data_IF_601092152891
#
_entry.id   IF_601092152891
#
_cell.length_a   1.000
_cell.length_b   1.000
_cell.length_c   1.000
_cell.angle_alpha   90.00
_cell.angle_beta   90.00
_cell.angle_gamma   90.00
#
_symmetry.space_group_name_H-M   'P 1'
#
loop_
_entity.id
_entity.type
_entity.pdbx_description
1 polymer ?
#
# COMPACT_ATOMS: atom_id res chain seq x y z
N UNK A 1 48.81 -1.18 -55.27
CA UNK A 1 47.26 -0.30 -55.86
C UNK A 1 46.52 -1.60 -55.46
N UNK A 2 45.92 -1.00 -54.36
CA UNK A 2 44.18 -2.10 -54.68
C UNK A 2 42.92 -1.18 -54.43
N UNK A 3 42.53 -1.14 -55.77
CA UNK A 3 41.36 -0.46 -56.52
C UNK A 3 39.86 -0.94 -55.55
N UNK A 4 38.73 -0.82 -55.17
CA UNK A 4 37.81 -0.93 -53.99
C UNK A 4 37.38 -1.79 -55.10
N UNK A 5 36.45 -2.99 -55.16
CA UNK A 5 35.29 -3.75 -55.27
C UNK A 5 33.94 -3.10 -55.22
N UNK A 6 33.10 -2.29 -56.37
CA UNK A 6 32.09 -1.83 -56.06
C UNK A 6 31.05 -3.17 -56.09
N UNK A 7 30.42 -3.38 -55.37
CA UNK A 7 29.16 -4.48 -54.80
C UNK A 7 28.11 -3.38 -55.19
N UNK A 8 27.54 -4.01 -56.49
CA UNK A 8 26.30 -3.55 -57.25
C UNK A 8 25.57 -3.19 -56.05
N UNK A 9 24.42 -2.90 -56.19
CA UNK A 9 23.34 -3.13 -54.85
C UNK A 9 22.09 -3.67 -55.92
N UNK A 10 21.69 -5.15 -54.80
CA UNK A 10 20.59 -5.59 -55.88
C UNK A 10 19.05 -5.08 -55.32
N UNK A 11 18.52 -4.58 -56.68
CA UNK A 11 17.48 -3.76 -56.18
C UNK A 11 16.21 -5.07 -56.43
N UNK A 12 16.05 -5.31 -55.04
CA UNK A 12 14.88 -6.22 -55.14
C UNK A 12 13.34 -5.91 -55.33
N UNK A 13 13.02 -6.15 -57.07
CA UNK A 13 12.41 -6.23 -57.62
C UNK A 13 11.12 -6.68 -57.41
N UNK A 14 9.84 -6.88 -56.75
CA UNK A 14 9.11 -7.36 -56.67
C UNK A 14 8.05 -7.35 -57.64
N UNK A 15 7.13 -8.50 -57.93
CA UNK A 15 6.26 -8.47 -59.11
C UNK A 15 5.01 -7.34 -58.99
N UNK A 16 4.54 -7.50 -59.93
CA UNK A 16 3.59 -6.66 -59.94
C UNK A 16 2.38 -7.54 -59.46
N UNK A 17 2.24 -8.62 -59.14
CA UNK A 17 1.07 -9.30 -58.37
C UNK A 17 0.85 -9.44 -57.09
N UNK A 18 2.80 -9.38 -56.49
CA UNK A 18 3.05 -9.63 -55.25
C UNK A 18 2.97 -8.18 -54.88
N UNK A 19 3.24 -6.83 -55.83
CA UNK A 19 2.11 -5.85 -55.44
C UNK A 19 1.35 -4.94 -54.87
N UNK A 20 0.52 -5.99 -56.03
CA UNK A 20 -1.41 -6.04 -55.96
C UNK A 20 -1.38 -6.65 -54.71
N UNK A 21 -0.99 -7.87 -54.44
CA UNK A 21 -1.54 -8.94 -53.18
C UNK A 21 -1.05 -8.35 -51.55
N UNK A 22 0.23 -7.23 -52.11
CA UNK A 22 0.65 -6.47 -50.83
C UNK A 22 -0.49 -5.24 -50.26
N UNK A 23 -0.96 -4.64 -51.27
CA UNK A 23 -1.76 -3.59 -51.27
C UNK A 23 -2.78 -4.40 -50.86
N UNK A 24 -4.09 -5.42 -51.31
CA UNK A 24 -4.82 -5.69 -50.99
C UNK A 24 -4.89 -6.34 -49.40
N UNK A 25 -3.70 -6.97 -49.30
CA UNK A 25 -3.81 -7.19 -47.62
C UNK A 25 -3.53 -6.31 -46.55
N UNK A 26 -2.88 -4.69 -47.14
CA UNK A 26 -2.92 -3.39 -46.64
C UNK A 26 -4.25 -3.08 -46.10
N UNK A 27 -4.66 -2.43 -47.23
CA UNK A 27 -6.18 -2.41 -47.84
C UNK A 27 -6.97 -3.12 -46.22
N UNK A 28 -7.21 -4.53 -46.06
CA UNK A 28 -8.17 -5.32 -45.74
C UNK A 28 -7.59 -5.28 -43.75
N UNK A 29 -6.01 -5.52 -43.84
CA UNK A 29 -5.78 -5.07 -42.61
C UNK A 29 -5.69 -3.30 -41.75
N UNK A 30 -6.08 -2.45 -42.82
CA UNK A 30 -6.38 -1.41 -42.32
C UNK A 30 -8.42 -1.29 -42.13
N UNK A 31 -9.13 -1.92 -43.13
CA UNK A 31 -10.57 -1.77 -42.66
C UNK A 31 -10.19 -2.45 -41.45
N UNK A 32 -9.25 -3.66 -40.89
CA UNK A 32 -9.92 -4.69 -39.90
C UNK A 32 -9.54 -3.58 -38.88
N UNK A 33 -8.01 -2.91 -38.76
CA UNK A 33 -7.86 -1.95 -37.55
C UNK A 33 -8.81 -1.15 -37.63
N UNK A 34 -9.63 -0.56 -38.59
CA UNK A 34 -10.77 0.85 -38.20
C UNK A 34 -11.90 -0.02 -37.46
N UNK A 35 -12.02 -1.54 -37.64
CA UNK A 35 -13.18 -2.10 -36.99
C UNK A 35 -13.12 -2.31 -35.38
N UNK A 36 -11.76 -2.55 -35.17
CA UNK A 36 -11.40 -2.90 -34.00
C UNK A 36 -11.48 -1.63 -33.13
N UNK A 37 -10.89 -0.27 -33.62
CA UNK A 37 -10.99 0.95 -33.03
C UNK A 37 -12.69 1.43 -32.53
N UNK A 38 -13.45 1.49 -34.00
CA UNK A 38 -14.65 1.64 -33.43
C UNK A 38 -15.10 0.31 -31.99
N UNK A 39 -14.92 -0.61 -32.25
CA UNK A 39 -15.41 -1.79 -31.32
C UNK A 39 -15.01 -1.22 -30.17
N UNK A 40 -13.79 -0.89 -29.38
CA UNK A 40 -13.19 -0.41 -28.21
C UNK A 40 -13.96 1.30 -28.31
N UNK A 41 -14.10 2.05 -29.10
CA UNK A 41 -14.92 3.01 -28.81
C UNK A 41 -16.51 2.92 -28.42
N UNK A 42 -17.15 1.50 -29.02
CA UNK A 42 -18.42 1.60 -28.35
C UNK A 42 -18.56 0.87 -26.90
N UNK A 43 -17.26 0.06 -26.98
CA UNK A 43 -17.13 -0.57 -25.39
C UNK A 43 -17.01 0.45 -24.74
N UNK A 44 -15.74 1.09 -24.64
CA UNK A 44 -15.94 2.37 -23.53
C UNK A 44 -17.33 3.68 -23.49
N UNK A 45 -18.14 3.94 -24.51
CA UNK A 45 -19.26 4.03 -24.25
C UNK A 45 -20.46 3.46 -23.40
N UNK A 46 -20.26 2.06 -23.82
CA UNK A 46 -21.25 1.16 -22.67
C UNK A 46 -20.54 1.27 -21.56
N UNK A 47 -19.18 1.12 -20.77
CA UNK A 47 -18.41 1.00 -19.90
C UNK A 47 -18.72 2.36 -19.38
N UNK A 48 -19.09 3.53 -19.97
CA UNK A 48 -18.92 4.83 -19.41
C UNK A 48 -20.60 4.84 -19.06
N UNK A 49 -21.54 4.36 -19.55
CA UNK A 49 -22.58 4.30 -19.24
C UNK A 49 -23.10 3.59 -18.12
N UNK A 50 -22.46 2.31 -18.36
CA UNK A 50 -22.70 1.08 -17.04
C UNK A 50 -22.24 1.89 -15.55
N UNK A 51 -20.84 2.64 -15.51
CA UNK A 51 -20.40 3.47 -14.73
C UNK A 51 -21.62 4.52 -14.48
N UNK A 52 -22.32 5.50 -15.04
CA UNK A 52 -22.84 6.45 -14.87
C UNK A 52 -24.19 5.86 -14.00
N UNK A 53 -25.09 4.36 -14.64
CA UNK A 53 -25.87 3.85 -13.71
C UNK A 53 -25.79 3.53 -12.46
N UNK A 54 -24.33 2.69 -12.84
CA UNK A 54 -24.20 2.43 -11.12
C UNK A 54 -24.22 3.55 -10.09
N UNK A 55 -23.30 4.48 -10.62
CA UNK A 55 -23.44 6.00 -9.62
C UNK A 55 -24.97 6.53 -9.26
N UNK A 56 -26.11 6.39 -10.37
CA UNK A 56 -27.36 6.83 -9.51
C UNK A 56 -28.05 5.31 -8.46
N UNK A 57 -27.96 4.53 -9.36
CA UNK A 57 -28.28 3.16 -7.81
C UNK A 57 -27.46 2.85 -7.06
N UNK A 58 -26.08 3.70 -6.74
CA UNK A 58 -25.76 3.92 -5.57
C UNK A 58 -25.77 4.65 -4.73
N UNK A 59 -26.53 5.62 -4.82
CA UNK A 59 -27.14 6.74 -4.21
C UNK A 59 -25.92 7.97 -4.05
N UNK A 60 -25.50 8.39 -5.29
CA UNK A 60 -24.63 9.94 -5.66
C UNK A 60 -25.89 10.70 -6.06
N UNK A 61 -25.89 11.57 -5.05
CA UNK A 61 -26.96 12.62 -5.83
C UNK A 61 -26.09 13.84 -6.30
N UNK A 62 -26.54 14.10 -7.12
CA UNK A 62 -27.10 14.51 -8.38
C UNK A 62 -26.33 16.09 -8.35
N UNK A 63 -25.50 16.44 -7.70
CA UNK A 63 -25.10 17.59 -7.47
C UNK A 63 -23.76 17.74 -7.16
N UNK A 64 -22.66 16.63 -7.49
CA UNK A 64 -21.47 16.95 -7.57
C UNK A 64 -21.23 16.41 -9.40
N UNK A 65 -21.88 17.22 -10.38
CA UNK A 65 -21.24 16.83 -11.63
C UNK A 65 -19.83 17.78 -11.87
N UNK A 66 -19.06 17.29 -11.61
CA UNK A 66 -17.93 18.14 -12.42
C UNK A 66 -17.18 17.50 -13.47
N UNK A 67 -17.47 17.87 -14.79
CA UNK A 67 -16.55 17.23 -15.92
C UNK A 67 -16.43 15.24 -15.96
N UNK A 68 -16.04 14.88 -17.80
CA UNK A 68 -16.50 13.87 -18.08
C UNK A 68 -14.67 13.09 -17.47
N UNK A 69 -14.02 13.53 -16.81
CA UNK A 69 -13.15 13.18 -15.78
C UNK A 69 -13.32 12.56 -14.35
N UNK A 70 -13.49 11.34 -14.25
CA UNK A 70 -14.15 10.38 -13.01
C UNK A 70 -12.90 11.03 -11.87
N UNK A 71 -12.73 12.10 -11.75
CA UNK A 71 -12.18 12.14 -10.45
C UNK A 71 -11.59 11.22 -9.13
N UNK A 72 -10.78 9.98 -10.00
CA UNK A 72 -9.82 9.18 -9.11
C UNK A 72 -9.06 10.34 -7.69
N UNK A 73 -8.95 10.27 -6.85
CA UNK A 73 -8.38 10.94 -6.08
C UNK A 73 -6.86 10.53 -6.31
N UNK A 74 -6.71 11.65 -6.58
CA UNK A 74 -5.03 12.25 -7.56
C UNK A 74 -4.06 12.43 -6.65
N UNK A 75 -2.90 11.90 -6.64
CA UNK A 75 -1.83 12.39 -5.47
C UNK A 75 -1.63 13.31 -5.41
N UNK A 76 -1.89 14.76 -6.08
CA UNK A 76 -2.37 15.81 -5.52
C UNK A 76 -2.57 16.25 -4.51
N UNK A 77 -4.29 15.74 -4.45
CA UNK A 77 -5.71 15.71 -3.34
C UNK A 77 -4.86 15.52 -1.99
N UNK A 78 -4.29 13.81 -2.31
CA UNK A 78 -3.43 13.31 -1.24
C UNK A 78 -2.45 13.49 -0.80
N UNK A 79 -1.50 14.65 -1.37
CA UNK A 79 -0.38 15.36 -0.92
C UNK A 79 -0.49 16.48 -0.05
N UNK A 80 -2.12 16.98 -1.10
CA UNK A 80 -2.06 18.71 -0.52
C UNK A 80 -3.00 18.40 1.04
N UNK A 81 -3.70 17.27 0.71
CA UNK A 81 -4.43 17.14 2.43
C UNK A 81 -3.84 16.78 3.24
N UNK A 82 -2.85 15.44 3.39
CA UNK A 82 -1.57 15.16 3.98
C UNK A 82 -0.62 16.19 4.35
N UNK A 83 -0.28 17.00 3.91
CA UNK A 83 0.61 18.23 3.99
C UNK A 83 -0.40 19.08 5.14
N UNK A 84 -1.31 19.41 4.89
CA UNK A 84 -2.03 19.93 5.69
C UNK A 84 -1.95 19.23 7.15
N UNK A 85 -2.69 18.27 7.47
CA UNK A 85 -2.75 17.74 8.35
C UNK A 85 -1.06 17.23 9.11
N UNK A 86 0.11 17.21 8.23
CA UNK A 86 1.56 17.10 8.81
C UNK A 86 1.70 18.94 9.91
N UNK A 87 1.40 19.99 9.37
CA UNK A 87 1.49 21.05 9.65
C UNK A 87 0.74 21.11 10.97
N UNK A 88 -1.06 20.63 11.16
CA UNK A 88 -1.26 20.73 12.29
C UNK A 88 -0.60 20.08 13.77
N UNK A 89 0.15 18.73 13.11
CA UNK A 89 0.88 17.69 14.29
C UNK A 89 2.11 18.14 14.22
N UNK A 90 3.01 18.66 13.41
CA UNK A 90 4.10 19.49 13.92
C UNK A 90 3.65 20.67 14.42
N UNK A 91 2.63 21.64 14.48
CA UNK A 91 2.27 22.90 15.21
C UNK A 91 1.96 22.42 16.83
N UNK A 92 1.22 21.44 16.51
CA UNK A 92 0.63 20.79 18.24
C UNK A 92 1.67 20.79 19.03
N UNK A 93 2.46 19.59 18.02
CA UNK A 93 4.11 19.19 19.33
C UNK A 93 4.76 19.90 19.58
N UNK A 94 5.33 21.21 18.72
CA UNK A 94 6.05 22.62 18.84
C UNK A 94 5.36 22.86 20.31
N UNK A 95 3.87 23.55 20.02
CA UNK A 95 3.45 24.52 20.85
C UNK A 95 3.53 23.36 22.20
N UNK A 96 3.15 22.39 22.16
CA UNK A 96 3.44 21.21 23.57
C UNK A 96 4.46 21.46 24.35
N UNK A 97 5.72 21.39 23.42
CA UNK A 97 7.62 21.43 24.05
C UNK A 97 7.43 23.20 24.76
N UNK A 98 6.79 24.09 23.84
CA UNK A 98 6.82 25.21 24.58
C UNK A 98 5.98 25.96 25.40
N UNK A 99 5.19 25.32 26.05
CA UNK A 99 3.95 25.08 26.30
C UNK A 99 3.17 24.05 27.44
N UNK A 100 4.69 23.39 28.26
CA UNK A 100 4.50 21.96 28.08
C UNK A 100 3.05 21.58 29.41
N UNK A 101 2.12 20.83 29.24
CA UNK A 101 1.22 20.75 30.32
C UNK A 101 1.72 19.57 31.51
N UNK A 102 2.80 19.22 31.35
CA UNK A 102 3.59 18.28 32.40
C UNK A 102 5.40 18.49 32.14
N UNK A 103 6.45 18.00 32.92
CA UNK A 103 7.74 17.91 32.59
C UNK A 103 7.85 17.25 31.28
N UNK A 104 8.67 17.83 30.15
CA UNK A 104 8.94 17.61 28.96
C UNK A 104 9.94 16.20 28.74
N UNK A 105 10.49 15.55 30.11
CA UNK A 105 10.55 14.45 30.47
C UNK A 105 9.67 13.42 30.72
N UNK A 106 8.65 13.77 31.42
CA UNK A 106 7.54 12.72 31.46
C UNK A 106 6.58 12.72 30.38
N UNK A 107 6.48 13.81 29.59
CA UNK A 107 5.69 13.53 27.96
C UNK A 107 6.71 12.67 27.08
N UNK A 108 7.85 12.77 27.17
CA UNK A 108 8.80 12.08 26.26
C UNK A 108 8.62 10.59 26.64
N UNK A 109 8.59 10.32 28.15
CA UNK A 109 8.36 8.93 28.32
C UNK A 109 7.19 8.05 28.21
N UNK A 110 6.56 9.00 28.49
CA UNK A 110 4.81 8.62 28.26
C UNK A 110 4.91 8.69 26.42
N UNK A 111 4.93 8.92 25.88
CA UNK A 111 5.15 9.04 24.57
C UNK A 111 5.88 7.92 24.12
N UNK A 112 6.85 7.43 24.75
CA UNK A 112 7.91 6.88 24.23
C UNK A 112 7.26 4.84 24.57
N UNK A 113 6.69 4.79 25.48
CA UNK A 113 6.03 3.87 26.89
C UNK A 113 4.66 3.70 25.16
N UNK A 114 4.01 4.49 25.36
CA UNK A 114 3.04 4.24 24.62
C UNK A 114 3.35 3.33 22.97
N UNK A 115 4.79 4.07 22.68
CA UNK A 115 5.26 3.33 21.06
C UNK A 115 5.72 1.93 21.20
N UNK A 116 7.19 2.19 22.00
CA UNK A 116 7.50 0.92 22.33
C UNK A 116 6.84 -0.20 23.62
N UNK A 117 6.02 -0.59 23.60
CA UNK A 117 5.39 -1.45 24.57
C UNK A 117 6.54 -2.12 25.52
N UNK A 118 6.45 -2.23 26.67
CA UNK A 118 7.41 -3.02 27.88
C UNK A 118 8.60 -1.82 27.91
N UNK A 119 9.22 -1.13 27.06
CA UNK A 119 10.63 -0.11 27.35
C UNK A 119 10.70 0.63 28.19
N UNK A 120 11.70 -0.23 28.96
CA UNK A 120 11.93 0.95 30.52
C UNK A 120 12.59 1.87 30.27
N UNK A 121 11.87 3.52 30.04
CA UNK A 121 12.22 4.61 29.53
C UNK A 121 12.96 5.38 31.06
N UNK A 122 12.91 4.81 31.67
CA UNK A 122 13.14 5.66 33.38
C UNK A 122 14.36 6.37 33.29
N UNK A 123 15.11 5.74 32.61
CA UNK A 123 16.90 6.96 32.56
C UNK A 123 16.54 7.49 31.37
N UNK A 124 15.96 7.48 30.37
CA UNK A 124 15.69 8.04 28.89
C UNK A 124 15.83 9.92 29.85
N UNK A 125 16.12 10.68 28.61
CA UNK A 125 16.80 12.02 29.20
C UNK A 125 16.65 12.97 27.78
N UNK A 126 15.22 13.03 27.44
CA UNK A 126 15.23 13.77 25.99
C UNK A 126 15.11 15.34 26.17
N UNK A 127 15.87 15.45 24.78
CA UNK A 127 15.83 17.07 24.54
C UNK A 127 14.24 17.56 23.92
N UNK A 128 13.98 19.06 24.35
CA UNK A 128 13.39 19.24 24.09
C UNK A 128 12.58 18.55 22.40
N UNK A 129 13.74 18.92 21.07
CA UNK A 129 13.82 18.61 19.78
C UNK A 129 13.13 16.56 20.06
N UNK A 130 13.84 16.47 20.68
CA UNK A 130 13.58 14.64 21.03
C UNK A 130 12.18 14.19 21.46
N UNK A 131 11.82 15.21 22.56
CA UNK A 131 10.13 14.71 22.96
C UNK A 131 9.18 15.65 21.90
N UNK A 132 9.24 16.64 20.69
CA UNK A 132 9.06 17.11 19.87
C UNK A 132 8.55 16.05 18.81
N UNK A 133 9.72 15.28 18.69
CA UNK A 133 9.84 14.37 17.39
C UNK A 133 8.91 13.04 18.11
N UNK A 134 8.78 12.17 19.02
CA UNK A 134 8.49 11.50 19.50
C UNK A 134 6.85 11.81 19.89
N UNK A 135 6.74 13.11 20.33
CA UNK A 135 5.04 13.76 19.98
C UNK A 135 4.27 13.36 18.83
N UNK A 136 5.23 13.36 17.46
CA UNK A 136 5.10 13.44 16.13
C UNK A 136 4.80 11.67 15.75
N UNK A 137 5.50 10.75 16.54
CA UNK A 137 5.46 9.73 15.76
C UNK A 137 4.28 9.40 16.83
N UNK A 138 3.78 9.37 18.13
CA UNK A 138 2.65 8.61 18.78
C UNK A 138 1.57 9.63 17.96
N UNK A 139 1.05 10.44 17.61
CA UNK A 139 0.11 10.89 16.43
C UNK A 139 -0.10 10.26 15.23
N UNK A 140 1.62 9.94 14.59
CA UNK A 140 1.65 9.68 13.46
C UNK A 140 0.53 8.21 13.76
N UNK A 141 1.10 7.01 14.64
CA UNK A 141 0.55 6.01 15.32
C UNK A 141 -0.84 5.85 15.56
N UNK A 142 -1.28 6.99 16.23
CA UNK A 142 -2.57 7.26 16.81
C UNK A 142 -3.81 7.48 15.34
N UNK A 143 -3.35 8.23 13.98
CA UNK A 143 -3.86 8.55 12.86
C UNK A 143 -3.71 7.30 12.49
N UNK A 144 -2.88 5.87 12.36
CA UNK A 144 -2.68 5.11 11.38
C UNK A 144 -3.92 4.10 11.86
N UNK A 145 -3.54 3.84 13.10
CA UNK A 145 -4.43 2.37 13.85
C UNK A 145 -5.57 3.24 14.37
N UNK A 146 -6.14 4.09 14.68
CA UNK A 146 -7.11 4.83 15.25
C UNK A 146 -8.34 5.34 14.13
N UNK A 147 -7.60 5.68 12.98
CA UNK A 147 -8.06 6.40 11.99
C UNK A 147 -8.26 6.38 10.67
N UNK A 148 -6.85 6.04 9.84
CA UNK A 148 -6.64 5.27 8.66
C UNK A 148 -7.12 3.34 8.60
N UNK A 149 -6.42 3.19 9.39
CA UNK A 149 -7.20 1.47 9.32
C UNK A 149 -7.63 0.82 10.20
N UNK A 150 -8.32 2.02 10.77
CA UNK A 150 -9.76 1.90 11.76
C UNK A 150 -10.80 2.54 10.63
N UNK A 151 -11.61 2.02 10.03
CA UNK A 151 -12.79 2.43 9.20
C UNK A 151 -14.07 3.01 10.17
N UNK A 152 -13.93 4.10 10.51
CA UNK A 152 -14.37 4.76 11.66
C UNK A 152 -15.89 4.92 11.20
N UNK A 153 -16.80 4.09 11.03
CA UNK A 153 -18.29 4.14 10.69
C UNK A 153 -19.19 4.66 11.56
N UNK A 154 -18.99 4.47 12.76
CA UNK A 154 -19.90 4.51 14.03
C UNK A 154 -19.21 5.19 14.91
N UNK A 155 -20.20 5.29 16.39
CA UNK A 155 -19.26 6.43 17.73
C UNK A 155 -18.84 4.85 18.16
N UNK A 156 -18.77 3.69 18.21
CA UNK A 156 -18.55 2.58 18.51
C UNK A 156 -17.00 2.10 18.62
N UNK A 157 -15.88 2.19 18.71
CA UNK A 157 -14.57 1.82 18.75
C UNK A 157 -14.84 -0.01 18.17
N UNK A 158 -15.40 -0.47 18.88
CA UNK A 158 -15.40 -1.66 18.83
C UNK A 158 -16.39 -2.48 17.55
N UNK A 159 -17.11 -1.77 17.63
CA UNK A 159 -17.84 -1.83 16.32
C UNK A 159 -16.94 -1.45 14.65
N UNK A 160 -16.83 -0.05 15.38
CA UNK A 160 -15.46 -0.11 13.77
C UNK A 160 -14.53 -1.24 13.69
N UNK A 161 -13.85 -1.74 14.92
CA UNK A 161 -13.18 -2.98 14.55
C UNK A 161 -13.47 -4.07 13.60
N UNK A 162 -14.43 -4.17 14.09
CA UNK A 162 -15.12 -5.66 13.90
C UNK A 162 -15.54 -5.20 12.10
N UNK A 163 -16.52 -3.81 11.82
CA UNK A 163 -16.23 -3.59 10.42
C UNK A 163 -15.40 -3.08 9.41
N UNK A 164 -13.72 -3.02 10.17
CA UNK A 164 -12.65 -3.08 9.36
C UNK A 164 -12.41 -4.55 9.17
N UNK A 165 -12.69 -5.42 10.07
CA UNK A 165 -12.01 -7.18 9.79
C UNK A 165 -12.88 -7.64 8.89
N UNK A 166 -14.50 -7.29 8.90
CA UNK A 166 -15.38 -7.74 7.78
C UNK A 166 -15.30 -7.12 6.09
N UNK A 167 -14.88 -6.00 6.16
CA UNK A 167 -14.52 -5.48 4.47
C UNK A 167 -13.05 -6.23 4.39
N UNK A 168 -12.00 -6.06 5.30
CA UNK A 168 -10.59 -7.18 4.96
C UNK A 168 -11.26 -8.37 5.00
N UNK A 169 -12.05 -9.12 5.17
CA UNK A 169 -12.31 -10.82 4.86
C UNK A 169 -13.42 -10.36 3.46
N UNK A 170 -13.87 -9.64 3.28
CA UNK A 170 -14.66 -9.33 1.73
C UNK A 170 -13.86 -9.16 1.02
N UNK A 171 -12.71 -7.71 0.99
CA UNK A 171 -11.68 -7.49 0.07
C UNK A 171 -10.89 -8.71 -0.17
N UNK A 172 -10.13 -9.55 0.44
CA UNK A 172 -9.43 -10.91 0.34
C UNK A 172 -10.40 -11.80 -0.13
N UNK A 173 -11.99 -11.81 -0.61
CA UNK A 173 -12.26 -12.58 -1.29
C UNK A 173 -12.78 -11.78 -2.98
N UNK A 174 -13.41 -10.50 -2.81
CA UNK A 174 -13.33 -9.75 -3.92
C UNK A 174 -13.80 -8.54 -3.74
N UNK A 175 -12.41 -7.73 -3.94
CA UNK A 175 -11.98 -6.17 -3.98
C UNK A 175 -13.48 -5.79 -4.57
N UNK A 176 -13.81 -5.32 -5.66
CA UNK A 176 -15.01 -4.98 -6.08
C UNK A 176 -16.74 -5.13 -5.32
N UNK A 177 -16.92 -6.43 -4.58
CA UNK A 177 -17.70 -6.75 -3.44
C UNK A 177 -17.34 -5.34 -2.11
N UNK A 178 -16.08 -5.28 -1.36
CA UNK A 178 -15.91 -5.09 -0.48
C UNK A 178 -15.38 -3.55 -0.78
N UNK A 179 -15.51 -3.17 -2.23
CA UNK A 179 -15.35 -1.60 -2.38
C UNK A 179 -16.91 -0.82 -2.42
N UNK A 180 -17.92 -1.58 -2.72
CA UNK A 180 -19.12 -1.19 -2.91
C UNK A 180 -19.66 -1.38 -1.48
N UNK A 181 -19.58 -2.64 -0.88
CA UNK A 181 -19.75 -2.59 0.51
C UNK A 181 -19.47 -1.46 1.56
N UNK A 182 -17.89 -0.79 1.38
CA UNK A 182 -17.28 -0.12 1.88
C UNK A 182 -17.59 1.60 1.31
N UNK A 183 -18.08 1.71 0.40
CA UNK A 183 -19.13 3.12 0.01
C UNK A 183 -20.40 2.91 0.54
N UNK A 184 -21.23 1.71 0.77
CA UNK A 184 -22.09 1.59 0.91
C UNK A 184 -22.27 2.04 2.68
N UNK A 185 -21.63 1.30 3.39
CA UNK A 185 -21.41 1.64 4.96
C UNK A 185 -20.99 2.43 5.09
N UNK A 186 -20.11 3.75 4.45
CA UNK A 186 -19.44 4.94 4.76
C UNK A 186 -20.75 6.20 4.32
N UNK A 187 -21.41 5.50 3.48
CA UNK A 187 -22.66 6.43 3.46
C UNK A 187 -23.63 6.85 4.44
N UNK A 188 -23.11 5.70 5.16
CA UNK A 188 -24.47 5.81 7.06
C UNK A 188 -23.14 5.76 8.12
N UNK A 189 -21.64 6.39 7.42
CA UNK A 189 -20.67 6.52 8.72
C UNK A 189 -21.58 8.13 9.16
N UNK A 190 -20.99 8.03 10.40
CA UNK A 190 -20.72 9.51 11.16
C UNK A 190 -20.09 10.48 10.44
N UNK A 191 -20.85 11.90 10.08
CA UNK A 191 -20.12 12.71 9.35
C UNK A 191 -18.83 13.52 10.13
N UNK A 192 -18.59 13.75 11.38
CA UNK A 192 -18.33 14.77 12.14
C UNK A 192 -17.25 13.54 13.56
N UNK A 193 -15.96 13.42 13.66
CA UNK A 193 -15.35 13.28 14.75
C UNK A 193 -15.53 14.15 16.01
N UNK A 194 -16.37 13.22 16.68
CA UNK A 194 -16.71 14.00 17.93
C UNK A 194 -15.89 14.21 18.98
N UNK A 195 -15.25 15.24 19.72
CA UNK A 195 -14.76 15.30 20.98
C UNK A 195 -14.77 13.70 21.84
N UNK A 196 -15.66 13.64 22.10
CA UNK A 196 -15.85 12.01 22.92
C UNK A 196 -15.03 10.83 21.97
N UNK A 197 -15.10 11.05 20.88
CA UNK A 197 -14.83 9.80 20.13
C UNK A 197 -13.54 10.40 19.87
N UNK A 198 -12.72 11.57 19.33
CA UNK A 198 -11.54 11.85 19.38
C UNK A 198 -10.58 11.09 20.98
N UNK A 199 -11.47 11.86 22.11
CA UNK A 199 -10.63 11.50 23.48
C UNK A 199 -10.87 9.74 23.48
N UNK A 200 -11.91 9.17 23.26
CA UNK A 200 -11.62 7.35 23.02
C UNK A 200 -10.48 6.68 22.66
N UNK A 201 -10.63 7.28 20.93
CA UNK A 201 -9.62 6.96 20.45
C UNK A 201 -7.75 7.51 20.68
N UNK A 202 -8.00 8.74 21.57
CA UNK A 202 -6.58 9.06 21.95
C UNK A 202 -6.13 8.01 22.97
N UNK A 203 -7.18 7.71 24.08
CA UNK A 203 -6.82 7.08 25.07
C UNK A 203 -6.80 5.64 24.75
N UNK A 204 -7.08 5.01 23.91
CA UNK A 204 -6.86 3.75 23.08
C UNK A 204 -5.38 3.78 22.95
N UNK A 205 -5.38 4.64 22.01
CA UNK A 205 -3.66 4.08 21.47
C UNK A 205 -2.95 5.34 22.08
N UNK A 206 -2.95 6.13 22.90
CA UNK A 206 -1.80 6.44 23.41
C UNK A 206 -1.97 7.25 25.12
N UNK A 207 -2.32 6.14 25.69
CA UNK A 207 -3.37 6.27 27.33
C UNK A 207 -1.93 6.52 28.32
N UNK A 208 -0.61 6.18 28.32
CA UNK A 208 0.09 6.90 29.06
C UNK A 208 0.67 8.47 28.86
N UNK A 209 0.36 8.88 27.84
CA UNK A 209 0.64 10.36 26.96
C UNK A 209 -0.54 10.89 27.54
N UNK A 210 -1.65 10.38 27.08
CA UNK A 210 -3.29 11.07 27.54
C UNK A 210 -3.33 11.75 29.11
N UNK A 211 -2.63 10.78 30.06
CA UNK A 211 -2.47 11.05 31.47
C UNK A 211 -1.84 12.35 31.63
N UNK A 212 -0.72 12.53 31.14
CA UNK A 212 0.41 13.79 31.03
C UNK A 212 -0.42 14.84 30.08
N UNK A 213 -0.87 14.55 29.21
CA UNK A 213 -2.00 15.73 28.57
C UNK A 213 -3.24 15.79 29.52
N UNK A 214 -3.23 15.42 30.91
CA UNK A 214 -4.65 15.62 31.64
C UNK A 214 -6.36 15.34 30.86
N UNK A 215 -5.96 14.91 29.60
CA UNK A 215 -7.41 14.70 28.97
C UNK A 215 -7.50 15.89 28.24
N UNK A 216 -6.84 16.73 27.88
CA UNK A 216 -6.74 18.00 26.90
C UNK A 216 -6.71 17.05 25.72
N UNK A 217 -7.72 17.57 24.64
CA UNK A 217 -7.60 17.15 23.07
C UNK A 217 -6.51 17.73 22.18
N UNK A 218 -5.80 17.07 21.69
CA UNK A 218 -4.75 17.49 20.52
C UNK A 218 -4.93 18.78 19.64
N UNK A 219 -5.24 19.94 19.49
CA UNK A 219 -5.48 21.33 18.88
C UNK A 219 -4.37 22.08 18.02
N UNK A 220 -4.59 22.64 17.40
CA UNK A 220 -4.14 23.33 16.78
C UNK A 220 -4.60 24.43 15.41
N UNK A 221 -4.40 25.79 16.33
CA UNK A 221 -5.03 26.68 15.24
C UNK A 221 -6.57 26.91 15.99
N UNK A 222 -7.47 26.00 16.83
CA UNK A 222 -8.22 26.14 16.88
C UNK A 222 -9.19 24.84 16.46
N UNK A 223 -8.14 23.70 16.38
CA UNK A 223 -8.97 23.06 15.42
C UNK A 223 -8.35 21.85 16.10
N UNK A 224 -9.42 20.35 16.05
CA UNK A 224 -8.90 19.14 16.42
C UNK A 224 -8.31 18.44 15.25
N UNK A 225 -7.15 18.04 15.94
CA UNK A 225 -6.36 17.47 14.16
C UNK A 225 -6.61 15.71 13.96
N UNK A 226 -7.33 15.47 15.37
CA UNK A 226 -7.99 13.85 14.75
C UNK A 226 -9.48 14.01 14.14
N UNK A 227 -10.04 15.66 13.98
CA UNK A 227 -11.15 15.67 12.88
C UNK A 227 -10.78 15.63 11.13
N UNK A 228 -9.32 16.34 11.45
CA UNK A 228 -8.55 16.98 10.29
C UNK A 228 -8.41 15.48 9.76
N UNK A 229 -7.83 14.03 10.79
CA UNK A 229 -7.67 12.94 10.56
C UNK A 229 -9.10 12.07 9.84
N UNK A 230 -9.71 12.48 10.41
CA UNK A 230 -11.05 11.34 10.29
C UNK A 230 -11.59 12.36 8.53
N UNK A 231 -11.34 13.33 8.38
CA UNK A 231 -11.71 13.94 7.50
C UNK A 231 -10.90 13.38 5.66
N UNK A 232 -9.68 13.12 6.63
CA UNK A 232 -8.66 12.92 5.37
C UNK A 232 -8.81 11.14 5.31
N UNK A 233 -9.10 10.26 6.34
CA UNK A 233 -9.56 9.29 6.39
C UNK A 233 -10.92 8.88 5.32
N UNK A 234 -11.87 9.89 5.42
CA UNK A 234 -12.95 10.08 5.24
C UNK A 234 -12.24 10.52 3.19
N UNK A 235 -11.99 11.28 3.12
CA UNK A 235 -11.70 11.28 1.86
C UNK A 235 -10.71 9.91 0.40
N UNK A 236 -9.66 9.35 1.75
CA UNK A 236 -9.55 8.20 1.11
C UNK A 236 -10.64 6.92 0.73
N UNK A 237 -11.39 7.02 1.82
CA UNK A 237 -12.38 5.88 1.87
C UNK A 237 -13.64 6.16 1.59
N UNK A 238 -14.21 7.68 1.69
CA UNK A 238 -15.86 7.59 1.91
C UNK A 238 -16.31 7.06 0.62
N UNK A 239 -17.98 7.31 0.55
CA UNK A 239 -18.46 6.99 -0.81
C UNK A 239 -18.55 7.57 -2.16
N UNK A 240 -17.90 8.92 -1.86
CA UNK A 240 -17.66 9.85 -2.52
C UNK A 240 -16.42 9.20 -3.16
N UNK A 241 -14.95 8.36 -2.56
CA UNK A 241 -14.47 7.78 -3.16
C UNK A 241 -13.98 7.21 -4.30
N UNK A 242 -13.64 7.77 -5.36
CA UNK A 242 -13.40 7.13 -7.03
C UNK A 242 -12.40 6.17 -6.75
N UNK A 243 -11.91 5.51 -5.68
CA UNK A 243 -10.48 4.50 -5.51
C UNK A 243 -11.19 3.24 -6.01
N UNK A 244 -12.15 3.55 -6.53
CA UNK A 244 -12.37 1.66 -7.33
C UNK A 244 -12.59 0.63 -6.51
N UNK A 245 -11.79 -0.29 -7.04
CA UNK A 245 -11.80 -1.67 -6.32
C UNK A 245 -9.96 -1.54 -5.54
N UNK A 246 -9.60 -0.40 -4.96
CA UNK A 246 -8.88 0.05 -3.81
C UNK A 246 -8.88 0.44 -2.47
N UNK A 247 -8.16 -0.30 -2.11
CA UNK A 247 -8.16 0.08 -0.36
C UNK A 247 -6.69 0.54 0.06
N UNK A 248 -6.90 1.97 1.01
CA UNK A 248 -5.69 2.78 1.40
C UNK A 248 -5.14 2.25 2.58
N UNK A 249 -3.91 1.99 2.77
CA UNK A 249 -3.56 2.11 4.35
C UNK A 249 -2.64 2.86 4.83
N UNK A 250 -2.39 3.39 5.80
CA UNK A 250 -1.51 3.88 6.65
C UNK A 250 -0.14 2.92 6.99
N UNK A 251 1.00 3.52 7.16
CA UNK A 251 2.15 2.38 7.53
C UNK A 251 2.77 3.31 8.45
N UNK A 252 3.50 3.20 9.84
CA UNK A 252 4.65 3.68 10.39
C UNK A 252 5.55 2.74 10.53
N UNK A 253 6.94 3.26 10.27
CA UNK A 253 7.94 2.57 10.09
C UNK A 253 8.36 1.98 11.60
N UNK A 254 8.42 0.99 12.22
CA UNK A 254 9.01 0.51 13.41
C UNK A 254 10.56 1.19 13.99
N UNK A 255 10.60 1.70 14.97
CA UNK A 255 11.70 2.32 15.42
C UNK A 255 12.98 1.65 15.42
N UNK A 256 14.19 1.89 15.20
CA UNK A 256 15.58 1.70 14.89
C UNK A 256 15.47 0.17 13.92
N UNK A 257 14.42 0.29 12.98
CA UNK A 257 14.33 -0.53 11.52
C UNK A 257 15.19 0.15 10.84
N UNK A 258 15.53 -0.66 9.96
CA UNK A 258 16.32 -0.42 8.82
C UNK A 258 15.57 0.31 7.39
N UNK A 259 16.18 2.06 7.29
CA UNK A 259 15.43 2.42 6.18
C UNK A 259 15.18 1.76 4.73
N UNK A 260 14.49 1.23 4.39
CA UNK A 260 13.34 0.80 2.92
C UNK A 260 13.06 2.59 1.80
N UNK A 261 14.16 2.73 1.36
CA UNK A 261 14.30 3.87 0.39
C UNK A 261 12.38 4.44 -0.71
N UNK A 262 12.05 3.34 -0.41
CA UNK A 262 10.82 3.38 -1.36
C UNK A 262 9.49 3.38 -0.15
N UNK A 263 9.81 3.00 0.83
CA UNK A 263 8.63 3.21 1.63
C UNK A 263 9.31 4.78 2.51
N UNK A 264 10.03 4.92 2.87
CA UNK A 264 10.47 5.98 3.79
C UNK A 264 11.65 6.96 2.64
N UNK A 265 11.19 8.14 3.53
CA UNK A 265 11.86 9.47 3.28
C UNK A 265 12.31 10.23 4.39
N UNK A 266 13.46 10.52 4.87
CA UNK A 266 13.91 10.99 5.40
C UNK A 266 13.70 12.78 5.34
N UNK A 267 13.80 13.73 6.13
CA UNK A 267 13.36 14.98 6.61
C UNK A 267 14.73 15.53 6.98
N UNK A 268 15.44 15.23 6.61
CA UNK A 268 16.80 15.87 7.33
C UNK A 268 17.98 14.31 6.61
N UNK A 269 18.79 14.63 5.89
CA UNK A 269 19.68 13.67 5.35
C UNK A 269 20.38 13.36 6.89
N UNK A 270 21.14 12.16 6.67
CA UNK A 270 21.90 11.25 7.59
C UNK A 270 23.37 11.23 7.65
N UNK A 271 24.13 12.07 8.07
CA UNK A 271 25.70 11.91 7.90
C UNK A 271 25.93 10.27 8.04
N UNK A 272 25.50 9.36 8.47
CA UNK A 272 25.68 7.83 7.97
C UNK A 272 25.88 7.56 6.97
N UNK A 273 24.56 7.21 5.98
CA UNK A 273 23.83 7.40 5.16
C UNK A 273 25.35 7.79 4.53
N UNK A 274 26.12 8.98 4.10
CA UNK A 274 27.34 9.69 3.36
C UNK A 274 28.82 8.82 3.80
N UNK A 275 28.58 7.61 4.89
CA UNK A 275 29.45 6.92 5.47
C UNK A 275 29.81 5.71 5.27
N UNK A 276 28.36 4.98 4.55
CA UNK A 276 27.85 3.62 3.79
C UNK A 276 27.75 2.68 5.60
N UNK A 277 27.30 3.62 6.37
CA UNK A 277 26.38 3.18 7.88
C UNK A 277 25.09 2.79 7.42
N UNK A 278 24.75 1.94 7.55
CA UNK A 278 23.05 1.34 7.87
C UNK A 278 22.47 2.21 8.53
N UNK A 279 21.42 3.44 8.06
CA UNK A 279 20.58 3.96 8.66
C UNK A 279 19.47 3.44 9.56
N UNK A 280 18.93 3.91 10.24
CA UNK A 280 17.57 3.35 10.69
C UNK A 280 16.72 4.82 11.42
N UNK A 281 15.16 3.79 11.53
CA UNK A 281 14.41 4.52 11.73
C UNK A 281 14.40 5.43 13.29
N UNK A 282 14.52 6.52 13.27
CA UNK A 282 14.50 7.10 14.19
C UNK A 282 13.26 7.40 15.53
N UNK A 283 11.85 8.09 14.64
CA UNK A 283 10.86 8.64 14.89
C UNK A 283 10.35 8.67 13.49
N UNK A 284 9.21 8.51 13.40
CA UNK A 284 7.98 8.98 12.43
C UNK A 284 7.32 9.63 12.21
N UNK A 285 7.33 11.30 11.76
CA UNK A 285 6.83 12.28 11.84
C UNK A 285 5.69 12.87 11.10
N UNK A 286 5.50 11.81 10.12
CA UNK A 286 4.58 11.62 9.02
C UNK A 286 3.96 10.42 9.09
N UNK A 287 2.56 9.53 8.63
CA UNK A 287 2.79 8.04 8.29
C UNK A 287 3.00 8.37 6.43
N UNK A 288 3.57 7.26 6.37
CA UNK A 288 3.48 6.76 4.92
C UNK A 288 2.08 6.06 4.55
N UNK A 289 1.56 5.57 3.19
CA UNK A 289 0.29 5.66 2.72
C UNK A 289 0.92 4.32 1.31
N UNK A 290 -0.11 3.65 1.37
CA UNK A 290 -0.26 2.68 0.38
C UNK A 290 -1.12 2.11 0.19
N UNK A 291 -1.68 1.90 -1.24
CA UNK A 291 -2.92 2.01 -2.34
C UNK A 291 -2.68 0.39 -2.28
N UNK A 292 -3.58 -0.67 -1.39
CA UNK A 292 -3.71 -2.17 -1.83
C UNK A 292 -4.93 -2.12 -2.99
N UNK A 293 -4.31 -3.17 -4.14
CA UNK A 293 -5.26 -3.58 -4.81
C UNK A 293 -4.97 -4.87 -5.17
N UNK A 294 -5.74 -5.91 -5.83
CA UNK A 294 -5.31 -7.17 -5.98
C UNK A 294 -5.48 -7.37 -7.66
N UNK A 295 -4.58 -8.19 -7.71
CA UNK A 295 -4.46 -8.39 -9.67
C UNK A 295 -5.63 -9.62 -9.77
N UNK A 296 -6.08 -9.66 -10.72
CA UNK A 296 -7.26 -10.16 -11.40
C UNK A 296 -7.06 -11.34 -11.81
N UNK A 297 -5.46 -11.59 -12.30
CA UNK A 297 -4.97 -12.79 -13.04
C UNK A 297 -4.04 -13.54 -11.90
N UNK A 298 -4.46 -14.80 -11.17
CA UNK A 298 -3.44 -15.56 -10.74
C UNK A 298 -4.09 -16.39 -9.67
N UNK A 299 -4.13 -17.63 -9.96
CA UNK A 299 -4.40 -18.28 -8.66
C UNK A 299 -4.06 -18.35 -7.47
N UNK A 300 -2.87 -17.41 -7.35
CA UNK A 300 -1.91 -16.65 -6.04
C UNK A 300 -2.48 -14.94 -6.38
N UNK A 301 -3.67 -14.98 -5.77
CA UNK A 301 -4.18 -13.58 -5.55
C UNK A 301 -3.62 -13.09 -4.29
N UNK A 302 -2.32 -12.57 -4.73
CA UNK A 302 -1.87 -11.80 -4.09
C UNK A 302 -2.16 -10.16 -4.12
N UNK A 303 -2.44 -9.47 -2.60
CA UNK A 303 -2.50 -8.47 -2.17
C UNK A 303 -1.16 -7.35 -3.42
N UNK A 304 -1.17 -6.63 -4.11
CA UNK A 304 -0.14 -5.52 -4.67
C UNK A 304 -0.18 -4.63 -3.73
N UNK A 305 0.32 -3.83 -3.22
CA UNK A 305 0.65 -2.73 -2.38
C UNK A 305 1.39 -1.58 -3.28
N UNK A 306 1.25 -0.52 -3.40
CA UNK A 306 1.58 0.84 -4.29
C UNK A 306 1.59 1.56 -3.28
N UNK A 307 3.18 2.19 -3.01
CA UNK A 307 3.38 3.28 -2.05
C UNK A 307 2.77 4.76 -2.69
N UNK A 308 1.87 5.47 -2.10
CA UNK A 308 1.30 6.74 -2.76
C UNK A 308 2.13 7.76 -1.93
N UNK A 309 2.55 7.22 -0.40
CA UNK A 309 2.97 8.62 0.20
C UNK A 309 4.01 8.02 0.73
N UNK A 310 5.45 8.51 0.80
CA UNK A 310 6.16 7.88 1.74
C UNK A 310 6.16 8.03 3.31
N UNK A 311 6.45 7.47 4.11
CA UNK A 311 6.41 7.98 5.41
C UNK A 311 7.43 8.89 5.72
N UNK A 312 7.46 10.24 6.36
CA UNK A 312 8.09 10.89 6.58
C UNK A 312 8.85 10.20 8.30
N UNK A 313 10.23 10.60 7.78
CA UNK A 313 10.69 9.81 9.58
C UNK A 313 12.33 10.77 9.25
N UNK A 314 12.82 10.72 11.06
CA UNK A 314 13.95 11.23 11.48
C UNK A 314 15.04 9.72 11.58
N UNK A 315 15.92 9.96 10.98
CA UNK A 315 16.65 8.91 11.32
C UNK A 315 17.40 9.45 12.81
N UNK A 316 17.75 7.91 13.66
CA UNK A 316 18.06 7.78 14.94
C UNK A 316 19.35 8.25 14.53
N UNK A 317 20.29 8.53 13.92
CA UNK A 317 21.35 9.65 14.42
C UNK A 317 21.10 10.71 14.62
N UNK A 318 20.28 11.44 14.06
CA UNK A 318 19.30 12.59 14.19
C UNK A 318 18.69 13.14 15.05
N UNK A 319 18.47 11.64 15.49
CA UNK A 319 16.95 11.90 16.64
C UNK A 319 18.40 11.83 18.35
N UNK A 320 19.32 11.31 18.15
CA UNK A 320 20.13 10.58 18.88
C UNK A 320 19.05 9.44 20.00
N UNK A 321 20.60 9.00 20.69
CA UNK A 321 20.10 7.59 21.03
C UNK A 321 19.32 7.55 21.84
N UNK A 322 17.93 6.79 21.38
CA UNK A 322 16.69 5.95 22.42
C UNK A 322 17.05 4.95 23.38
N UNK A 323 16.28 4.66 24.41
CA UNK A 323 16.81 3.41 25.05
C UNK A 323 16.29 2.18 24.75
N UNK A 324 15.80 2.27 23.00
CA UNK A 324 15.82 0.98 22.14
C UNK A 324 16.77 0.40 21.89
N UNK A 325 17.18 -0.85 22.65
CA UNK A 325 17.87 -1.69 22.37
C UNK A 325 17.52 -3.18 21.58
N UNK A 326 17.47 -2.67 20.41
CA UNK A 326 16.95 -3.36 19.60
C UNK A 326 18.84 -4.50 19.07
N UNK A 327 18.58 -5.30 19.66
CA UNK A 327 19.44 -5.92 19.25
C UNK A 327 19.15 -6.85 17.44
N UNK A 328 20.13 -6.92 16.85
CA UNK A 328 19.61 -7.53 15.84
C UNK A 328 19.76 -8.60 15.85
N UNK A 329 18.19 -9.11 15.63
CA UNK A 329 17.64 -10.31 15.42
C UNK A 329 19.53 -11.02 14.77
N UNK A 330 20.05 -12.19 14.55
CA UNK A 330 20.98 -12.80 14.48
C UNK A 330 20.25 -13.50 13.03
N UNK A 331 20.36 -12.89 11.88
CA UNK A 331 19.90 -13.88 10.66
C UNK A 331 20.89 -15.24 10.94
N UNK A 332 20.63 -16.07 11.36
CA UNK A 332 20.81 -17.69 11.07
C UNK A 332 21.21 -17.78 9.37
N UNK A 333 22.50 -17.51 9.42
CA UNK A 333 23.05 -17.98 7.89
C UNK A 333 23.31 -19.28 8.24
N UNK A 334 22.75 -20.47 7.06
CA UNK A 334 22.89 -22.02 7.22
C UNK A 334 24.38 -21.91 6.89
N UNK A 335 25.02 -22.17 8.06
CA UNK A 335 26.50 -22.35 8.28
C UNK A 335 26.94 -23.85 7.35
N UNK A 336 27.32 -23.41 6.29
CA UNK A 336 28.17 -24.59 5.03
C UNK A 336 28.93 -25.53 5.94
N UNK A 337 28.22 -26.83 5.97
CA UNK A 337 28.93 -27.99 6.52
C UNK A 337 30.49 -28.46 6.69
N UNK A 338 30.76 -27.57 7.17
CA UNK A 338 32.58 -28.02 7.27
C UNK A 338 32.59 -29.12 8.19
N UNK A 339 32.95 -30.22 7.05
CA UNK A 339 33.69 -31.43 7.24
C UNK A 339 35.38 -31.13 7.22
N UNK A 340 36.14 -32.07 8.33
CA UNK A 340 37.15 -31.80 9.10
C UNK A 340 37.89 -32.28 7.64
N UNK A 341 38.79 -31.72 7.13
CA UNK A 341 40.36 -32.19 6.04
C UNK A 341 41.25 -31.95 6.99
N UNK A 342 41.38 -33.47 7.57
CA UNK A 342 42.79 -34.02 8.15
C UNK A 342 43.75 -33.71 6.85
N UNK A 343 44.85 -32.82 7.08
CA UNK A 343 46.04 -32.68 6.99
C UNK A 343 47.18 -33.59 6.97
N UNK A 344 47.43 -34.72 6.26
CA UNK A 344 48.98 -35.55 6.78
C UNK A 344 50.08 -35.25 5.81
N UNK A 345 50.94 -34.69 6.38
CA UNK A 345 51.80 -34.97 5.75
C UNK A 345 52.91 -36.15 5.19
N UNK A 346 53.37 -36.47 3.77
CA UNK A 346 54.38 -36.85 3.28
C UNK A 346 54.76 -38.15 3.48
N UNK A 347 55.53 -38.24 1.82
CA UNK A 347 56.42 -39.03 1.17
C UNK A 347 56.14 -39.69 -0.14
N UNK A 348 56.89 -39.52 -1.14
CA UNK A 348 57.35 -40.53 -2.18
C UNK A 348 56.45 -41.13 -3.38
N UNK A 349 57.17 -40.21 -4.37
CA UNK A 349 56.02 -40.46 -5.66
C UNK A 349 56.41 -42.52 -6.35
N UNK A 350 56.56 -42.38 -7.57
CA UNK A 350 56.26 -42.21 -9.10
C UNK A 350 55.45 -42.21 -9.70
N UNK A 351 55.63 -41.31 -10.63
CA UNK A 351 54.39 -40.97 -12.25
C UNK A 351 54.63 -42.62 -12.92
N UNK A 352 53.98 -42.65 -14.51
CA UNK A 352 53.57 -41.34 -15.02
C UNK A 352 52.10 -42.04 -16.07
N UNK A 353 52.16 -41.12 -16.88
CA UNK A 353 51.08 -41.38 -17.96
C UNK A 353 49.73 -41.31 -18.03
N UNK A 354 48.63 -40.83 -18.91
CA UNK A 354 49.02 -39.91 -20.36
C UNK A 354 47.44 -39.78 -20.76
N UNK A 355 47.00 -39.14 -21.83
CA UNK A 355 45.55 -38.78 -22.56
C UNK A 355 44.32 -37.74 -21.93
N UNK A 356 44.69 -36.79 -22.54
CA UNK A 356 43.54 -36.43 -23.79
C UNK A 356 42.20 -36.59 -23.27
N UNK A 357 41.54 -35.00 -23.18
CA UNK A 357 40.28 -34.59 -24.07
C UNK A 357 39.72 -35.14 -25.23
N UNK A 358 38.12 -35.05 -25.68
CA UNK A 358 36.77 -34.64 -24.96
C UNK A 358 35.92 -34.64 -25.81
N UNK A 359 34.72 -34.88 -25.62
CA UNK A 359 33.61 -34.20 -26.40
C UNK A 359 32.37 -35.26 -26.36
N UNK A 360 31.50 -34.34 -25.98
CA UNK A 360 30.22 -34.52 -26.10
C UNK A 360 29.23 -35.78 -26.32
N UNK A 361 27.72 -35.57 -25.95
CA UNK A 361 26.64 -35.91 -27.08
C UNK A 361 25.66 -35.67 -25.69
N UNK A 362 24.38 -35.32 -25.97
CA UNK A 362 22.70 -35.50 -26.25
C UNK A 362 22.21 -36.74 -25.71
N UNK A 363 20.90 -36.41 -25.33
CA UNK A 363 19.63 -36.63 -25.74
C UNK A 363 19.09 -37.59 -24.67
N UNK A 364 17.77 -37.42 -24.81
CA UNK A 364 16.69 -38.40 -24.60
C UNK A 364 16.13 -38.53 -22.81
N UNK A 365 15.25 -38.17 -22.31
CA UNK A 365 13.82 -38.16 -22.66
C UNK A 365 12.76 -39.25 -21.86
N UNK A 366 11.84 -39.18 -21.90
CA UNK A 366 10.83 -40.06 -20.65
C UNK A 366 10.49 -39.38 -20.09
N UNK A 367 9.16 -39.46 -19.17
CA UNK A 367 7.94 -39.79 -19.32
C UNK A 367 7.14 -39.91 -18.32
N UNK A 368 5.36 -39.22 -18.89
CA UNK A 368 4.31 -39.20 -17.67
C UNK A 368 3.93 -40.82 -17.43
N UNK A 369 3.72 -41.04 -15.61
CA UNK A 369 2.00 -41.88 -16.03
C UNK A 369 1.42 -40.83 -15.22
N UNK A 370 -0.23 -40.53 -15.57
CA UNK A 370 -1.31 -41.47 -15.71
C UNK A 370 -2.08 -41.26 -13.75
N UNK A 371 -3.19 -40.82 -13.65
CA UNK A 371 -4.37 -40.59 -14.55
C UNK A 371 -5.51 -41.34 -13.43
N UNK A 372 -6.82 -40.65 -12.95
CA UNK A 372 -7.66 -41.31 -12.36
C UNK A 372 -8.89 -40.57 -12.43
N UNK A 373 -10.10 -40.79 -12.90
CA UNK A 373 -10.83 -39.98 -13.09
C UNK A 373 -12.09 -40.06 -11.69
N UNK A 374 -13.22 -39.56 -12.38
CA UNK A 374 -13.83 -39.28 -10.92
C UNK A 374 -15.40 -39.86 -11.24
N UNK A 375 -16.41 -40.05 -10.06
CA UNK A 375 -17.65 -40.47 -10.87
C UNK A 375 -18.67 -38.97 -9.33
N UNK A 376 -19.50 -38.88 -10.10
CA UNK A 376 -21.03 -38.89 -9.65
C UNK A 376 -21.82 -37.42 -9.64
N UNK A 377 -22.55 -36.98 -10.34
CA UNK A 377 -23.68 -36.14 -10.59
C UNK A 377 -24.12 -35.71 -9.52
N UNK A 378 -24.23 -34.25 -9.76
CA UNK A 378 -25.26 -33.39 -8.29
C UNK A 378 -25.94 -32.44 -9.61
N UNK A 379 -27.00 -32.66 -9.47
CA UNK A 379 -28.17 -31.86 -10.29
C UNK A 379 -28.72 -30.85 -9.33
N UNK A 380 -28.91 -29.81 -9.68
CA UNK A 380 -29.02 -28.22 -8.83
C UNK A 380 -30.26 -28.27 -8.40
N UNK A 381 -30.53 -27.37 -7.84
CA UNK A 381 -31.96 -26.57 -7.24
C UNK A 381 -32.26 -25.60 -8.44
N UNK A 382 -33.73 -25.68 -9.10
CA UNK A 382 -33.81 -25.05 -10.31
C UNK A 382 -34.21 -23.76 -10.05
N UNK A 383 -34.80 -22.70 -10.21
CA UNK A 383 -34.64 -21.56 -9.58
C UNK A 383 -36.59 -21.23 -10.36
N UNK A 384 -37.59 -21.20 -8.98
CA UNK A 384 -38.63 -20.68 -9.34
C UNK A 384 -39.57 -19.78 -10.70
N UNK A 385 -40.33 -19.70 -11.12
CA UNK A 385 -40.92 -18.70 -12.12
C UNK A 385 -41.19 -17.97 -11.74
N UNK A 386 -40.82 -16.32 -12.46
CA UNK A 386 -41.61 -14.81 -11.95
C UNK A 386 -42.55 -14.75 -12.54
N UNK A 387 -43.59 -15.49 -12.12
CA UNK A 387 -45.19 -14.79 -12.52
C UNK A 387 -45.75 -14.01 -11.11
N UNK A 388 -46.31 -12.94 -11.67
CA UNK A 388 -47.27 -12.19 -11.34
C UNK A 388 -46.78 -10.26 -11.26
N UNK A 389 -46.83 -9.44 -12.26
CA UNK A 389 -47.04 -8.41 -11.92
C UNK A 389 -47.95 -7.82 -11.43
N UNK A 390 -47.92 -7.01 -10.24
CA UNK A 390 -48.77 -6.27 -9.82
C UNK A 390 -48.48 -5.08 -10.06
N UNK A 391 -49.30 -4.14 -10.52
CA UNK A 391 -49.09 -2.83 -10.79
C UNK A 391 -49.75 -2.39 -9.18
N UNK A 392 -49.26 -1.09 -9.06
CA UNK A 392 -49.87 -0.11 -8.04
C UNK A 392 -51.19 0.54 -8.12
N UNK A 393 -52.02 0.25 -7.41
CA UNK A 393 -53.30 1.50 -7.70
C UNK A 393 -52.78 2.60 -7.01
N UNK A 394 -53.61 3.65 -7.32
CA UNK A 394 -53.08 5.48 -7.14
C UNK A 394 -53.76 5.41 -5.48
N UNK A 395 -53.52 5.89 -4.61
CA UNK A 395 -53.99 6.99 -3.78
C UNK A 395 -54.01 8.24 -3.22
N UNK A 396 -55.08 9.05 -3.56
CA UNK A 396 -55.81 10.14 -3.65
C UNK A 396 -54.93 10.79 -1.99
#
# INVERSE_FOLDING_TARGET
>A
MAYPQYQQPQQDVVSGDQYRYALTNFSLAHKKVEQQRQQLEEQERQVAFLRERIAILEGGSAQQRHGPSGNSIDDFSIKNAASQLDKLINRWSADTVQNPPSPLQALARAALADIVAGLDASHFMATPMQTQFLLRHAMSETILEGIINCLIITNSSEANVQLTRIHEHIFARDPTVASVWRRQTFSAAVETCTPEMSLSILYEQMPELMTHLKGALPTSGGSSILEHAYAFSRMLHGSGSASGDAFYRAFVPEIASPLFPRQIELVKRCMKSERGELDRVGATIFPGLVKVTRESDGESGENLQTVVRRAQVICECAMGPLPVNVQPAVQDTPQPLHMPVQNNYGSQGPSPQAGQVPVDYHHNGYGIPGGVQPPINYVGPQSPPLNGYSTPTPLT
#
